data_IF_041364067855
#
_entry.id   IF_041364067855
#
_cell.length_a   1.000
_cell.length_b   1.000
_cell.length_c   1.000
_cell.angle_alpha   90.00
_cell.angle_beta   90.00
_cell.angle_gamma   90.00
#
_symmetry.space_group_name_H-M   'P 1'
#
loop_
_entity.id
_entity.type
_entity.pdbx_description
1 polymer ?
#
# COMPACT_ATOMS: atom_id res chain seq x y z
N UNK A 1 45.40 8.82 9.11
CA UNK A 1 44.81 7.81 9.60
C UNK A 1 43.74 8.88 10.02
N UNK A 2 42.23 8.47 9.80
CA UNK A 2 41.70 8.76 10.45
C UNK A 2 40.84 8.53 11.02
N UNK A 3 40.40 7.99 12.55
CA UNK A 3 39.86 7.49 13.39
C UNK A 3 38.27 7.96 13.44
N UNK A 4 38.06 6.89 12.30
CA UNK A 4 35.94 7.35 12.46
C UNK A 4 35.97 6.65 13.46
N UNK A 5 35.22 7.46 14.34
CA UNK A 5 34.31 7.17 15.82
C UNK A 5 33.34 6.15 15.34
N UNK A 6 32.70 4.93 15.69
CA UNK A 6 31.91 3.99 14.94
C UNK A 6 30.59 4.53 15.79
N UNK A 7 29.45 5.23 15.59
CA UNK A 7 28.58 4.79 16.58
C UNK A 7 27.96 3.54 16.53
N UNK A 8 27.90 3.06 17.27
CA UNK A 8 27.20 1.22 17.22
C UNK A 8 25.86 1.45 17.82
N UNK A 9 24.80 1.47 16.50
CA UNK A 9 23.26 0.90 17.35
C UNK A 9 23.04 0.19 17.30
N UNK A 10 22.52 -0.25 18.63
CA UNK A 10 21.79 -1.46 19.04
C UNK A 10 20.35 -1.38 19.16
N UNK A 11 19.62 -1.84 18.22
CA UNK A 11 18.40 -2.42 18.88
C UNK A 11 18.35 -3.44 19.44
N UNK A 12 18.18 -3.45 20.71
CA UNK A 12 17.97 -3.98 21.77
C UNK A 12 16.43 -4.63 21.75
N UNK A 13 16.04 -6.29 21.49
CA UNK A 13 14.83 -7.03 21.91
C UNK A 13 15.40 -7.75 23.38
N UNK A 14 14.34 -8.52 23.80
CA UNK A 14 14.58 -9.42 24.86
C UNK A 14 15.08 -10.65 24.37
N UNK A 15 15.68 -11.12 22.89
CA UNK A 15 16.33 -11.90 22.53
C UNK A 15 17.30 -11.88 21.49
N UNK A 16 17.50 -10.76 20.88
CA UNK A 16 18.25 -10.45 19.73
C UNK A 16 18.80 -8.79 19.82
N UNK A 17 19.92 -8.80 19.39
CA UNK A 17 20.29 -7.27 19.09
C UNK A 17 20.82 -7.14 17.87
N UNK A 18 20.67 -5.99 17.05
CA UNK A 18 20.77 -5.47 15.23
C UNK A 18 21.91 -4.34 15.54
N UNK A 19 22.71 -4.27 15.08
CA UNK A 19 24.33 -3.31 14.85
C UNK A 19 23.50 -3.01 13.34
N UNK A 20 23.40 -1.85 13.62
CA UNK A 20 23.32 -0.90 12.29
C UNK A 20 24.67 0.36 12.45
N UNK A 21 25.86 -0.34 11.01
CA UNK A 21 27.02 0.67 10.68
C UNK A 21 26.17 1.83 11.02
N UNK A 22 27.32 2.73 10.83
CA UNK A 22 26.89 4.50 10.94
C UNK A 22 27.24 4.50 9.03
N UNK A 23 26.64 4.65 8.35
CA UNK A 23 26.07 4.94 6.88
C UNK A 23 26.07 6.68 6.56
N UNK A 24 26.71 6.94 5.67
CA UNK A 24 26.20 7.96 5.26
C UNK A 24 24.43 7.67 4.23
N UNK A 25 24.18 6.48 4.00
CA UNK A 25 23.09 6.12 2.90
C UNK A 25 22.32 5.51 3.59
N UNK A 26 21.37 5.75 3.31
CA UNK A 26 19.73 5.86 3.78
C UNK A 26 19.42 3.85 3.37
N UNK A 27 20.17 3.18 4.56
CA UNK A 27 19.94 1.63 4.56
C UNK A 27 19.05 0.81 4.92
N UNK A 28 17.95 0.04 4.13
CA UNK A 28 16.66 -0.71 4.63
C UNK A 28 17.35 -2.15 5.57
N UNK A 29 16.95 -2.34 6.65
CA UNK A 29 17.19 -3.44 7.27
C UNK A 29 15.53 -3.94 7.39
N UNK A 30 15.15 -5.25 7.39
CA UNK A 30 14.41 -6.51 7.38
C UNK A 30 14.30 -6.89 8.89
N UNK A 31 13.52 -5.51 9.97
CA UNK A 31 13.21 -6.13 11.46
C UNK A 31 12.16 -7.00 11.37
N UNK A 32 12.42 -8.11 12.99
CA UNK A 32 11.33 -8.43 12.62
C UNK A 32 10.15 -8.23 13.64
N UNK A 33 8.64 -8.26 13.92
CA UNK A 33 7.81 -7.46 14.69
C UNK A 33 7.83 -7.83 16.13
N UNK A 34 8.08 -6.41 16.53
CA UNK A 34 8.73 -6.75 17.97
C UNK A 34 8.57 -5.21 18.83
N UNK A 35 9.21 -4.89 20.06
CA UNK A 35 9.24 -4.17 20.72
C UNK A 35 10.76 -3.88 20.79
N UNK A 36 11.17 -2.71 20.42
CA UNK A 36 12.38 -2.37 20.44
C UNK A 36 13.23 -0.77 21.13
N UNK A 37 14.40 -1.22 22.21
CA UNK A 37 14.97 -0.12 22.66
C UNK A 37 16.19 0.09 21.98
N UNK A 38 16.17 1.85 21.18
CA UNK A 38 17.52 2.21 20.48
C UNK A 38 18.74 2.48 21.53
N UNK A 39 19.89 1.80 21.59
CA UNK A 39 20.90 1.88 22.40
C UNK A 39 22.29 2.25 21.49
N UNK A 40 22.90 2.95 21.79
CA UNK A 40 23.81 3.95 21.57
C UNK A 40 25.20 3.60 22.45
N UNK A 41 26.11 3.05 21.23
CA UNK A 41 27.20 2.72 22.20
C UNK A 41 27.48 1.94 23.75
N UNK A 42 26.66 1.21 23.73
CA UNK A 42 26.10 0.28 24.79
C UNK A 42 25.92 1.44 26.33
N UNK A 43 26.04 2.20 26.60
CA UNK A 43 25.61 3.54 27.99
C UNK A 43 25.01 4.32 27.38
N UNK A 44 24.30 4.78 26.39
CA UNK A 44 23.49 5.70 26.37
C UNK A 44 22.36 5.32 25.75
N UNK A 45 21.12 5.60 26.51
CA UNK A 45 20.22 5.49 25.81
C UNK A 45 19.09 6.15 25.10
N UNK A 46 18.90 6.15 23.93
CA UNK A 46 17.96 7.48 23.20
C UNK A 46 16.52 7.65 23.62
N UNK A 47 16.97 8.84 24.33
CA UNK A 47 15.07 9.49 25.01
C UNK A 47 14.49 9.91 23.71
N UNK A 48 13.06 9.47 23.19
CA UNK A 48 12.03 9.58 22.18
C UNK A 48 11.41 10.27 22.68
N UNK A 49 10.89 11.46 22.26
CA UNK A 49 10.22 12.15 23.44
C UNK A 49 8.58 11.80 23.31
N UNK A 50 7.99 10.78 22.74
CA UNK A 50 6.86 9.92 23.16
C UNK A 50 6.53 8.68 23.54
N UNK A 51 8.03 8.02 23.32
CA UNK A 51 7.93 6.43 23.61
C UNK A 51 9.40 5.46 23.48
N UNK A 52 9.54 5.45 24.81
CA UNK A 52 10.71 4.48 25.61
C UNK A 52 11.06 3.26 25.17
N UNK A 53 9.94 2.83 23.86
CA UNK A 53 10.34 1.82 23.02
C UNK A 53 9.65 2.04 21.75
N UNK A 54 9.86 1.45 20.82
CA UNK A 54 9.81 1.49 19.45
C UNK A 54 8.95 0.13 19.24
N UNK A 55 7.62 0.19 18.40
CA UNK A 55 6.72 -1.29 18.47
C UNK A 55 6.53 -1.37 17.09
N UNK A 56 6.82 -2.07 15.98
CA UNK A 56 7.06 -2.22 14.67
C UNK A 56 6.05 -3.40 14.96
N UNK A 57 5.03 -2.94 14.08
CA UNK A 57 4.08 -3.53 13.48
C UNK A 57 3.88 -4.47 12.38
N UNK A 58 3.41 -5.72 12.11
CA UNK A 58 3.95 -6.58 10.53
C UNK A 58 3.56 -5.90 9.36
N UNK A 59 4.48 -5.48 8.40
CA UNK A 59 3.98 -4.43 6.95
C UNK A 59 4.51 -3.01 7.13
N UNK A 60 4.42 -2.72 8.48
CA UNK A 60 4.95 -1.29 8.81
C UNK A 60 6.37 -0.85 8.31
N UNK A 61 6.41 0.18 7.50
CA UNK A 61 7.96 0.91 6.88
C UNK A 61 7.63 2.13 7.79
N UNK A 62 8.65 2.17 8.93
CA UNK A 62 9.32 3.27 9.70
C UNK A 62 10.38 3.95 9.39
N UNK A 63 10.96 4.99 8.99
CA UNK A 63 11.65 5.84 8.94
C UNK A 63 11.96 6.00 10.12
N UNK A 64 13.37 5.53 11.18
CA UNK A 64 13.53 6.39 12.57
C UNK A 64 14.98 6.90 12.24
N UNK A 65 14.89 8.90 12.85
CA UNK A 65 15.74 9.45 12.76
C UNK A 65 16.54 10.02 14.06
N UNK A 66 17.46 9.78 14.15
CA UNK A 66 17.81 10.13 15.44
C UNK A 66 19.31 11.17 15.46
N UNK A 67 18.92 12.27 16.04
CA UNK A 67 19.55 13.26 15.55
C UNK A 67 20.60 13.91 17.03
N UNK A 68 21.51 13.66 16.75
CA UNK A 68 21.99 14.27 17.95
C UNK A 68 22.63 16.38 18.35
N UNK A 69 22.23 16.10 19.61
CA UNK A 69 21.93 17.71 20.44
C UNK A 69 23.17 18.25 20.90
N UNK A 70 23.61 19.03 20.82
CA UNK A 70 24.76 19.94 21.34
C UNK A 70 24.82 19.61 22.68
N UNK A 71 23.90 19.57 23.72
CA UNK A 71 23.92 20.23 24.69
C UNK A 71 23.01 19.06 25.91
N UNK A 72 22.17 18.20 25.34
CA UNK A 72 21.95 16.92 26.15
C UNK A 72 21.10 16.11 25.00
N UNK A 73 21.76 14.40 24.83
CA UNK A 73 21.36 13.54 24.20
C UNK A 73 21.11 13.33 22.79
N UNK A 74 20.46 12.10 22.28
CA UNK A 74 20.07 12.10 21.57
C UNK A 74 18.64 12.18 21.36
N UNK A 75 18.07 12.51 20.55
CA UNK A 75 16.75 12.81 19.69
C UNK A 75 16.50 11.94 19.32
N UNK A 76 15.47 11.17 19.12
CA UNK A 76 14.56 10.07 18.21
C UNK A 76 13.74 10.60 17.77
N UNK A 77 13.51 10.67 16.13
CA UNK A 77 11.72 11.19 15.25
C UNK A 77 11.56 9.56 14.89
N UNK A 78 10.48 9.45 15.11
CA UNK A 78 10.14 8.10 14.00
C UNK A 78 8.95 8.53 13.12
N UNK A 79 9.08 8.23 11.84
CA UNK A 79 8.06 8.82 10.76
C UNK A 79 7.59 7.72 10.39
N UNK A 80 6.02 7.25 10.44
CA UNK A 80 5.64 6.10 9.92
C UNK A 80 5.09 7.02 8.11
N UNK A 81 5.76 5.94 7.71
CA UNK A 81 5.82 5.82 6.07
C UNK A 81 4.77 4.37 5.66
N UNK A 82 3.73 3.83 6.51
CA UNK A 82 3.30 3.18 5.86
C UNK A 82 2.75 2.70 7.05
N UNK A 83 1.25 2.70 7.20
CA UNK A 83 0.47 2.23 8.66
C UNK A 83 0.69 0.54 8.64
N UNK A 84 0.02 -0.06 9.62
CA UNK A 84 0.26 -1.60 9.77
C UNK A 84 -0.64 -2.01 8.89
N UNK A 85 -0.30 -2.96 8.81
CA UNK A 85 -0.88 -4.08 7.85
C UNK A 85 -2.43 -4.67 8.46
N UNK A 86 -4.04 -3.99 8.03
CA UNK A 86 -4.95 -4.17 8.49
C UNK A 86 -5.97 -5.50 8.28
N UNK A 87 -5.72 -5.87 7.08
CA UNK A 87 -6.46 -6.52 6.02
C UNK A 87 -5.75 -7.57 5.48
N UNK A 88 -5.91 -8.78 5.54
CA UNK A 88 -5.18 -9.94 4.88
C UNK A 88 -5.80 -9.88 3.60
N UNK A 89 -5.09 -9.89 2.63
CA UNK A 89 -5.06 -9.84 0.88
C UNK A 89 -5.83 -10.97 0.22
N UNK A 90 -6.03 -12.14 1.21
CA UNK A 90 -7.19 -13.31 0.92
C UNK A 90 -8.60 -13.00 0.63
N UNK A 91 -8.44 -11.89 1.56
CA UNK A 91 -9.99 -11.03 1.35
C UNK A 91 -10.52 -10.18 -0.42
N UNK A 92 -9.62 -10.44 -1.10
CA UNK A 92 -9.73 -9.95 -2.39
C UNK A 92 -10.04 -11.06 -3.33
N UNK A 93 -9.87 -12.46 -2.78
CA UNK A 93 -10.04 -13.65 -3.98
C UNK A 93 -11.83 -13.94 -4.05
N UNK A 94 -12.77 -13.53 -3.10
CA UNK A 94 -13.50 -13.92 -3.21
C UNK A 94 -14.46 -12.35 -4.04
N UNK A 95 -14.47 -11.55 -4.31
CA UNK A 95 -14.48 -10.12 -4.90
C UNK A 95 -14.41 -10.80 -6.26
N UNK A 96 -12.62 -11.08 -6.96
CA UNK A 96 -12.34 -11.32 -8.03
C UNK A 96 -13.13 -12.21 -8.53
N UNK A 97 -13.53 -13.26 -7.84
CA UNK A 97 -14.34 -14.46 -8.28
C UNK A 97 -15.67 -14.15 -8.95
N UNK A 98 -16.07 -13.15 -7.52
CA UNK A 98 -18.05 -12.67 -7.84
C UNK A 98 -18.04 -12.25 -9.29
N UNK A 99 -17.03 -10.92 -9.33
CA UNK A 99 -16.74 -9.74 -10.90
C UNK A 99 -16.47 -10.70 -11.26
N UNK A 100 -15.49 -11.72 -11.82
CA UNK A 100 -15.27 -12.39 -13.17
C UNK A 100 -16.26 -13.66 -13.70
N UNK A 101 -17.23 -13.94 -12.66
CA UNK A 101 -18.46 -14.84 -13.08
C UNK A 101 -19.18 -14.05 -13.25
N UNK A 102 -19.61 -12.51 -12.67
CA UNK A 102 -20.73 -12.10 -13.17
C UNK A 102 -20.48 -11.29 -15.05
N UNK A 103 -19.40 -10.79 -15.15
CA UNK A 103 -18.86 -10.84 -16.27
C UNK A 103 -18.91 -11.24 -17.34
N UNK A 104 -18.68 -12.63 -17.34
CA UNK A 104 -18.59 -13.78 -18.31
C UNK A 104 -20.00 -13.98 -18.31
N UNK A 105 -21.00 -14.54 -17.29
CA UNK A 105 -21.79 -15.03 -17.30
C UNK A 105 -22.81 -13.57 -17.74
N UNK A 106 -23.12 -12.18 -17.90
CA UNK A 106 -23.21 -11.29 -18.27
C UNK A 106 -23.22 -11.28 -19.79
N UNK A 107 -21.77 -10.74 -20.11
CA UNK A 107 -21.80 -10.46 -21.25
C UNK A 107 -21.35 -11.47 -22.69
N UNK A 108 -21.12 -12.90 -22.02
CA UNK A 108 -21.07 -13.96 -23.28
C UNK A 108 -22.43 -14.30 -23.35
N UNK A 109 -23.40 -14.41 -22.57
CA UNK A 109 -24.61 -14.49 -22.76
C UNK A 109 -25.71 -13.58 -23.45
N UNK A 110 -25.08 -12.18 -22.99
CA UNK A 110 -25.59 -11.03 -23.88
C UNK A 110 -25.44 -10.98 -25.73
N UNK A 111 -24.26 -11.37 -25.68
CA UNK A 111 -23.53 -11.13 -26.59
C UNK A 111 -23.94 -12.12 -27.50
N UNK A 112 -24.07 -13.54 -27.19
CA UNK A 112 -24.84 -14.59 -27.94
C UNK A 112 -26.14 -14.62 -28.52
N UNK A 113 -26.68 -14.09 -27.39
CA UNK A 113 -28.26 -13.38 -27.70
C UNK A 113 -28.56 -12.91 -28.73
N UNK A 114 -27.69 -11.96 -28.21
CA UNK A 114 -28.05 -10.37 -29.65
C UNK A 114 -27.46 -11.27 -30.93
N UNK A 115 -26.74 -11.78 -30.98
CA UNK A 115 -25.87 -12.24 -32.23
C UNK A 115 -26.94 -13.33 -32.78
N UNK A 116 -27.81 -13.90 -32.12
CA UNK A 116 -28.94 -14.79 -32.43
C UNK A 116 -30.28 -13.70 -33.23
N UNK A 117 -30.55 -12.72 -33.03
CA UNK A 117 -31.34 -12.12 -33.16
C UNK A 117 -31.06 -10.96 -34.51
N UNK A 118 -29.62 -10.97 -34.47
CA UNK A 118 -29.28 -9.66 -35.60
C UNK A 118 -29.21 -10.37 -37.03
N UNK A 119 -29.87 -9.40 -38.39
CA UNK A 119 -28.96 -10.28 -39.51
C UNK A 119 -27.40 -10.50 -39.71
N UNK A 120 -27.12 -11.27 -40.49
CA UNK A 120 -26.06 -11.80 -41.07
C UNK A 120 -25.12 -10.59 -41.08
N UNK A 121 -25.13 -9.49 -41.88
CA UNK A 121 -24.46 -8.47 -42.23
C UNK A 121 -24.70 -7.07 -41.00
N UNK A 122 -25.23 -7.36 -40.19
CA UNK A 122 -25.05 -6.40 -38.99
C UNK A 122 -24.33 -6.59 -37.94
N UNK A 123 -23.80 -8.02 -37.85
CA UNK A 123 -23.15 -8.42 -36.38
C UNK A 123 -21.64 -8.05 -36.35
N UNK A 124 -21.11 -6.89 -37.18
CA UNK A 124 -19.86 -5.98 -37.03
C UNK A 124 -20.21 -4.94 -36.42
N UNK A 125 -21.72 -4.03 -36.24
CA UNK A 125 -21.97 -3.59 -35.79
C UNK A 125 -22.05 -3.40 -34.05
N UNK A 126 -22.69 -4.86 -34.26
CA UNK A 126 -23.47 -4.80 -32.76
C UNK A 126 -21.56 -5.22 -31.91
N UNK A 127 -20.88 -5.48 -32.49
CA UNK A 127 -19.74 -5.46 -31.89
C UNK A 127 -18.52 -4.47 -31.15
N UNK A 128 -19.49 -3.23 -32.80
CA UNK A 128 -18.62 -2.19 -32.40
C UNK A 128 -19.78 -1.78 -31.33
N UNK A 129 -20.61 -1.75 -31.07
CA UNK A 129 -21.56 -0.95 -29.92
C UNK A 129 -21.11 -1.59 -29.09
N UNK A 130 -20.95 -2.69 -28.62
CA UNK A 130 -20.02 -3.08 -27.48
C UNK A 130 -18.72 -2.90 -26.86
N UNK A 131 -17.50 -2.69 -28.06
CA UNK A 131 -16.75 -1.96 -27.52
C UNK A 131 -16.90 -0.29 -27.32
N UNK A 132 -17.60 0.05 -27.75
CA UNK A 132 -18.44 1.87 -27.52
C UNK A 132 -18.65 1.80 -25.98
N UNK A 133 -19.74 1.11 -25.97
CA UNK A 133 -20.29 0.92 -24.57
C UNK A 133 -18.88 0.67 -23.37
N UNK A 134 -18.23 -0.11 -23.16
CA UNK A 134 -17.13 -0.32 -22.84
C UNK A 134 -15.97 0.65 -22.87
N UNK A 135 -15.62 1.19 -24.10
CA UNK A 135 -14.48 2.74 -24.09
C UNK A 135 -15.60 4.04 -23.57
N UNK A 136 -16.69 3.82 -23.28
CA UNK A 136 -17.35 4.97 -22.66
C UNK A 136 -17.41 4.78 -21.24
N UNK A 137 -17.53 3.35 -20.57
CA UNK A 137 -17.55 3.45 -19.11
C UNK A 137 -15.63 3.83 -18.95
N UNK A 138 -14.38 3.57 -19.34
CA UNK A 138 -13.31 3.76 -19.26
C UNK A 138 -13.12 5.62 -19.05
N UNK A 139 -13.83 6.01 -20.21
CA UNK A 139 -14.02 7.29 -20.41
C UNK A 139 -14.40 7.96 -18.90
N UNK A 140 -15.06 7.49 -18.55
CA UNK A 140 -16.27 7.91 -17.29
C UNK A 140 -15.67 7.80 -15.90
N UNK A 141 -14.76 6.78 -16.22
CA UNK A 141 -13.63 6.81 -14.63
C UNK A 141 -12.52 7.56 -14.72
N UNK A 142 -12.07 8.06 -15.72
CA UNK A 142 -10.50 8.78 -15.81
C UNK A 142 -11.18 10.12 -15.95
N UNK A 143 -12.56 10.48 -16.16
CA UNK A 143 -12.97 11.91 -16.13
C UNK A 143 -13.47 11.70 -14.65
N UNK A 144 -14.04 11.11 -13.46
CA UNK A 144 -13.58 10.72 -12.39
C UNK A 144 -13.26 11.25 -11.27
N UNK A 145 -11.70 10.18 -11.59
CA UNK A 145 -10.62 10.33 -11.12
C UNK A 145 -9.61 12.00 -10.78
N UNK A 146 -10.02 12.23 -12.13
CA UNK A 146 -9.13 13.48 -12.30
C UNK A 146 -10.30 14.55 -11.79
N UNK A 147 -11.14 14.58 -11.17
CA UNK A 147 -12.19 15.60 -10.66
C UNK A 147 -12.10 15.00 -9.07
N UNK A 148 -11.56 14.84 -8.62
CA UNK A 148 -11.28 14.37 -7.18
C UNK A 148 -12.62 14.67 -6.89
N UNK A 149 -13.71 13.97 -7.03
CA UNK A 149 -14.85 14.51 -6.32
C UNK A 149 -15.31 13.96 -4.82
N UNK A 150 -14.72 12.77 -4.12
CA UNK A 150 -14.43 12.28 -2.97
C UNK A 150 -13.50 12.30 -2.31
N UNK A 151 -13.58 13.10 -0.57
CA UNK A 151 -12.64 12.82 0.10
C UNK A 151 -12.39 11.98 0.54
N UNK A 152 -13.49 10.55 0.92
CA UNK A 152 -13.92 9.55 1.37
C UNK A 152 -13.48 8.25 -0.04
N UNK A 153 -12.55 7.28 0.30
CA UNK A 153 -11.86 5.78 -0.63
C UNK A 153 -13.30 5.40 -0.98
N UNK A 154 -13.83 4.98 0.33
CA UNK A 154 -15.23 3.94 0.58
C UNK A 154 -16.06 4.60 -0.80
N UNK A 155 -16.34 5.94 -1.48
CA UNK A 155 -17.30 6.20 -2.34
C UNK A 155 -17.15 6.36 -3.53
N UNK A 156 -15.40 6.56 -3.89
CA UNK A 156 -14.94 6.01 -4.85
C UNK A 156 -15.06 4.45 -5.51
N UNK A 157 -14.48 3.72 -4.34
CA UNK A 157 -14.68 1.63 -4.84
C UNK A 157 -15.94 1.50 -4.99
N UNK A 158 -17.13 2.50 -4.46
CA UNK A 158 -18.88 1.69 -4.83
C UNK A 158 -18.96 2.37 -6.31
N UNK A 159 -18.22 3.91 -6.86
CA UNK A 159 -18.73 3.88 -7.79
C UNK A 159 -17.81 2.84 -8.87
N UNK A 160 -16.87 2.54 -8.66
CA UNK A 160 -16.06 1.97 -9.61
C UNK A 160 -16.96 0.45 -9.75
N UNK A 161 -17.45 -0.19 -8.08
CA UNK A 161 -18.41 -1.58 -8.56
C UNK A 161 -19.42 -1.59 -9.28
N UNK A 162 -20.44 0.43 -9.17
CA UNK A 162 -21.05 0.49 -9.96
C UNK A 162 -21.12 0.49 -11.15
N UNK A 163 -20.21 0.92 -11.97
CA UNK A 163 -19.40 0.89 -13.30
C UNK A 163 -19.62 -0.37 -13.94
N UNK A 164 -19.13 -1.02 -13.08
CA UNK A 164 -18.87 -2.56 -13.43
C UNK A 164 -20.17 -3.34 -13.58
N UNK A 165 -20.88 -3.38 -12.76
CA UNK A 165 -22.49 -3.71 -13.22
C UNK A 165 -23.05 -3.52 -14.50
N UNK A 166 -22.72 -2.40 -14.97
CA UNK A 166 -22.89 -1.61 -16.73
C UNK A 166 -22.37 -1.93 -17.45
N UNK A 167 -21.30 -2.61 -17.20
CA UNK A 167 -20.51 -3.02 -19.20
C UNK A 167 -20.76 -4.92 -18.38
#
# INVERSE_FOLDING_TARGET
>A
MVYRRYIKLELKTDKQSFLIPESNEIEEYSIPVGKYKIVINDNVTVQCDECETINFKSGEVTNVMIIQTENDGYQCKTFQLTGPNKIHMLWQIPQYILITLGEVMFSVTALEFSFKQVPASMKSILTVIWLCSAGIGNLITVVFVKMNLFQHQAWEYLMFACKKLFI
#
